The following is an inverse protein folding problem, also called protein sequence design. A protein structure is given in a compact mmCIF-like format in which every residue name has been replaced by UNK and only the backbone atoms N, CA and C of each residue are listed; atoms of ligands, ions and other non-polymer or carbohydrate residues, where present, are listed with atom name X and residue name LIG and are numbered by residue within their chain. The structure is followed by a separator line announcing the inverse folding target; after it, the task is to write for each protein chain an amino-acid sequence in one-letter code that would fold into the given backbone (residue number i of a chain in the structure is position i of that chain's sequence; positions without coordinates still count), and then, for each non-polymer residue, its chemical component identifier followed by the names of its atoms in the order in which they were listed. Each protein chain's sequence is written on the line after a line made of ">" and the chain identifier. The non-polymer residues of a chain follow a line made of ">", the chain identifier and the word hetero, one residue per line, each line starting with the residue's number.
data_IF_554570992734
#
_entry.id   IF_554570992734
#
_cell.length_a   1.000
_cell.length_b   1.000
_cell.length_c   1.000
_cell.angle_alpha   90.00
_cell.angle_beta   90.00
_cell.angle_gamma   90.00
#
_symmetry.space_group_name_H-M   'P 1'
#
loop_
_entity.id
_entity.type
_entity.pdbx_description
1 polymer ?
#
# COMPACT_ATOMS: atom_id res chain seq x y z
N UNK A 1 -12.66 -32.80 -0.37
CA UNK A 1 -14.59 -32.41 -0.22
C UNK A 1 -15.25 -31.54 0.39
N UNK A 2 -14.65 -30.87 1.65
CA UNK A 2 -14.93 -30.06 2.57
C UNK A 2 -15.15 -28.84 1.87
N UNK A 3 -14.50 -28.47 1.15
CA UNK A 3 -15.01 -27.09 0.52
C UNK A 3 -15.74 -26.11 -0.22
N UNK A 4 -16.50 -27.36 -1.06
CA UNK A 4 -17.79 -26.56 -2.15
C UNK A 4 -19.02 -26.67 -1.29
N UNK A 5 -19.56 -27.13 -0.41
CA UNK A 5 -20.60 -27.05 0.52
C UNK A 5 -20.78 -25.84 1.59
N UNK A 6 -19.26 -25.66 2.23
CA UNK A 6 -18.94 -24.68 2.88
C UNK A 6 -19.70 -23.40 2.37
N UNK A 7 -18.57 -23.24 1.37
CA UNK A 7 -18.48 -21.73 -0.31
C UNK A 7 -20.25 -21.91 -0.43
N UNK A 8 -20.58 -22.50 -0.93
CA UNK A 8 -22.42 -22.41 -1.21
C UNK A 8 -22.72 -21.78 -0.28
N UNK A 9 -22.66 -22.74 0.69
CA UNK A 9 -23.78 -22.34 2.04
C UNK A 9 -23.92 -21.00 1.98
N UNK A 10 -22.13 -20.37 2.55
CA UNK A 10 -21.71 -19.11 2.88
C UNK A 10 -22.42 -18.28 2.10
N UNK A 11 -22.11 -18.44 0.21
CA UNK A 11 -22.48 -17.45 -0.94
C UNK A 11 -23.80 -17.47 -0.62
N UNK A 12 -24.09 -18.62 0.15
CA UNK A 12 -26.37 -18.33 0.28
C UNK A 12 -26.59 -16.90 1.29
N UNK A 13 -26.03 -17.26 2.13
CA UNK A 13 -26.04 -16.85 3.82
C UNK A 13 -25.76 -15.47 3.27
N UNK A 14 -24.77 -15.12 2.90
CA UNK A 14 -24.06 -13.77 2.63
C UNK A 14 -25.10 -13.16 2.04
N UNK A 15 -25.54 -13.81 0.26
CA UNK A 15 -26.31 -13.04 -0.04
C UNK A 15 -27.72 -13.00 0.65
N UNK A 16 -28.31 -12.99 1.33
CA UNK A 16 -29.32 -13.09 2.16
C UNK A 16 -28.89 -11.93 3.39
N UNK A 17 -27.89 -12.16 4.28
CA UNK A 17 -27.34 -11.15 4.92
C UNK A 17 -26.96 -9.66 4.37
N UNK A 18 -26.33 -9.63 2.96
CA UNK A 18 -26.06 -8.23 2.39
C UNK A 18 -27.67 -7.87 1.82
N UNK A 19 -28.60 -9.01 1.40
CA UNK A 19 -30.25 -7.94 0.97
C UNK A 19 -30.88 -7.91 2.54
N UNK A 20 -30.11 -8.38 3.44
CA UNK A 20 -31.11 -7.54 5.00
C UNK A 20 -30.55 -6.54 5.23
N UNK A 21 -29.03 -6.44 5.34
CA UNK A 21 -29.04 -4.92 5.60
C UNK A 21 -28.80 -3.89 4.79
N UNK A 22 -28.63 -4.18 3.66
CA UNK A 22 -29.11 -3.13 2.25
C UNK A 22 -31.28 -2.84 2.84
N UNK A 23 -32.02 -3.57 3.41
CA UNK A 23 -32.76 -3.39 4.08
C UNK A 23 -33.75 -2.55 4.98
N UNK A 24 -32.45 -2.93 6.04
CA UNK A 24 -32.80 -3.05 7.43
C UNK A 24 -31.83 -1.98 8.33
N UNK A 25 -30.47 -2.05 7.17
CA UNK A 25 -29.40 -0.95 7.60
C UNK A 25 -29.85 0.83 6.93
N UNK A 26 -29.33 1.68 8.13
CA UNK A 26 -29.77 3.22 7.02
C UNK A 26 -28.46 3.33 6.87
N UNK A 27 -27.58 2.75 7.33
CA UNK A 27 -25.94 2.51 6.54
C UNK A 27 -25.16 1.45 5.88
N UNK A 28 -25.36 0.92 5.09
CA UNK A 28 -24.97 -0.62 4.78
C UNK A 28 -23.77 -0.49 4.55
N UNK A 29 -22.87 0.58 4.06
CA UNK A 29 -21.10 0.45 3.88
C UNK A 29 -20.52 0.61 5.47
N UNK A 30 -21.21 0.82 6.13
CA UNK A 30 -20.23 0.19 7.61
C UNK A 30 -20.82 -0.76 7.94
N UNK A 31 -21.80 -1.08 8.26
CA UNK A 31 -22.00 -2.80 7.95
C UNK A 31 -21.02 -4.23 7.60
N UNK A 32 -20.54 -3.69 6.12
CA UNK A 32 -20.02 -4.53 5.40
C UNK A 32 -18.34 -4.21 5.50
N UNK A 33 -18.21 -2.72 6.04
CA UNK A 33 -16.71 -2.94 6.81
C UNK A 33 -16.50 -3.69 8.10
N UNK A 34 -17.30 -3.44 8.73
CA UNK A 34 -17.46 -3.96 9.84
C UNK A 34 -17.55 -5.77 10.07
N UNK A 35 -18.31 -6.55 9.30
CA UNK A 35 -18.21 -7.80 8.98
C UNK A 35 -16.82 -8.15 8.10
N UNK A 36 -16.21 -7.63 7.39
CA UNK A 36 -15.44 -7.40 6.54
C UNK A 36 -13.97 -7.88 7.78
N UNK A 37 -14.43 -6.62 8.86
CA UNK A 37 -13.03 -6.61 10.15
C UNK A 37 -13.07 -7.84 10.19
N UNK A 38 -14.43 -8.32 10.75
CA UNK A 38 -14.82 -9.32 11.79
C UNK A 38 -13.94 -11.25 11.07
N UNK A 39 -14.60 -10.85 9.56
CA UNK A 39 -14.32 -11.74 8.95
C UNK A 39 -12.70 -12.07 8.58
N UNK A 40 -11.57 -11.36 8.52
CA UNK A 40 -10.39 -11.10 9.07
C UNK A 40 -9.76 -11.48 10.23
N UNK A 41 -10.46 -11.36 11.13
CA UNK A 41 -10.04 -11.57 12.38
C UNK A 41 -10.51 -13.08 12.84
N UNK A 42 -11.31 -13.89 11.94
CA UNK A 42 -11.67 -15.06 11.75
C UNK A 42 -10.81 -16.13 11.03
N UNK A 43 -9.60 -15.40 10.34
CA UNK A 43 -8.74 -16.05 8.99
C UNK A 43 -9.30 -16.40 8.10
N UNK A 44 -10.84 -15.71 8.06
CA UNK A 44 -11.72 -16.23 6.89
C UNK A 44 -11.14 -15.36 5.38
N UNK A 45 -10.07 -14.96 5.19
CA UNK A 45 -9.36 -13.59 4.49
C UNK A 45 -10.45 -13.55 2.84
N UNK A 46 -10.57 -14.77 2.17
CA UNK A 46 -11.10 -14.92 0.88
C UNK A 46 -12.42 -14.31 1.18
N UNK A 47 -13.41 -14.59 2.10
CA UNK A 47 -14.66 -14.08 2.34
C UNK A 47 -14.90 -12.54 2.94
N UNK A 48 -13.68 -11.74 3.47
CA UNK A 48 -13.47 -10.97 3.56
C UNK A 48 -13.39 -9.89 2.43
N UNK A 49 -12.54 -10.52 1.78
CA UNK A 49 -12.31 -9.82 0.44
C UNK A 49 -13.29 -9.53 -0.39
N UNK A 50 -14.49 -10.68 -0.45
CA UNK A 50 -15.61 -10.10 -1.11
C UNK A 50 -16.54 -9.49 -0.22
N UNK A 51 -16.75 -9.53 0.77
CA UNK A 51 -17.52 -8.69 1.53
C UNK A 51 -16.76 -7.18 1.47
N UNK A 52 -15.46 -6.93 1.86
CA UNK A 52 -15.17 -5.63 1.67
C UNK A 52 -15.14 -5.43 -0.19
N UNK A 53 -15.10 -5.78 -1.28
CA UNK A 53 -15.46 -5.41 -2.32
C UNK A 53 -16.60 -5.28 -2.94
N UNK A 54 -17.70 -5.72 -2.28
CA UNK A 54 -19.03 -5.41 -2.44
C UNK A 54 -19.44 -4.37 -1.69
N UNK A 55 -19.03 -3.77 -0.45
CA UNK A 55 -19.33 -3.10 0.02
C UNK A 55 -18.51 -1.52 -0.43
N UNK A 56 -17.39 -1.66 -1.38
CA UNK A 56 -17.02 -0.44 -2.11
C UNK A 56 -17.68 -0.35 -3.39
N UNK A 57 -18.71 -0.92 -3.54
CA UNK A 57 -19.80 -0.69 -5.21
C UNK A 57 -20.76 -0.38 -4.54
N UNK A 58 -20.99 -0.31 -3.20
CA UNK A 58 -22.20 0.77 -2.77
C UNK A 58 -22.35 2.20 -3.31
N UNK A 59 -23.22 2.45 -4.31
CA UNK A 59 -23.51 4.02 -4.09
C UNK A 59 -24.05 5.04 -2.85
N UNK A 60 -23.37 5.68 -3.29
CA UNK A 60 -23.50 6.49 -2.19
C UNK A 60 -24.65 8.11 -2.45
N UNK A 61 -25.35 7.50 -3.69
CA UNK A 61 -26.33 8.74 -4.24
C UNK A 61 -27.76 8.34 -2.98
N UNK A 62 -27.78 9.86 -2.57
CA UNK A 62 -28.68 10.02 -1.87
C UNK A 62 -28.93 9.79 -0.30
N UNK A 63 -27.61 9.49 -0.11
CA UNK A 63 -26.97 9.46 1.68
C UNK A 63 -27.46 10.87 2.39
N UNK A 64 -27.57 10.61 3.85
CA UNK A 64 -27.69 12.27 4.10
C UNK A 64 -26.03 12.17 4.83
N UNK A 65 -25.15 11.23 4.45
CA UNK A 65 -23.29 11.36 5.67
C UNK A 65 -23.01 11.03 4.22
N UNK A 66 -22.60 11.61 3.02
CA UNK A 66 -22.22 10.87 2.12
C UNK A 66 -20.63 10.98 2.41
N UNK A 67 -20.05 11.69 3.30
CA UNK A 67 -18.51 11.83 3.44
C UNK A 67 -18.54 10.74 4.58
N UNK A 68 -19.01 10.15 5.34
CA UNK A 68 -18.95 8.63 6.20
C UNK A 68 -18.97 8.01 5.12
N UNK A 69 -19.60 7.85 4.31
CA UNK A 69 -19.93 6.80 3.20
C UNK A 69 -18.78 6.72 2.27
N UNK A 70 -18.09 8.04 1.90
CA UNK A 70 -17.22 7.81 1.38
C UNK A 70 -15.48 7.59 2.28
N UNK A 71 -15.78 7.89 3.55
CA UNK A 71 -14.47 7.39 4.56
C UNK A 71 -14.94 5.69 4.70
N UNK A 72 -15.81 5.00 4.63
CA UNK A 72 -16.21 3.58 5.08
C UNK A 72 -15.80 3.24 3.77
N UNK A 73 -15.75 3.65 2.50
CA UNK A 73 -15.30 3.05 0.99
C UNK A 73 -13.65 2.43 1.20
N UNK A 74 -12.96 4.23 1.56
CA UNK A 74 -11.78 4.25 1.98
C UNK A 74 -11.05 3.04 2.55
N UNK A 75 -11.45 3.23 3.42
CA UNK A 75 -11.70 2.39 4.74
C UNK A 75 -11.87 0.97 4.26
N UNK A 76 -12.64 0.50 3.67
CA UNK A 76 -12.70 -0.85 3.40
C UNK A 76 -11.78 -1.24 1.92
N UNK A 77 -11.22 -0.53 1.11
CA UNK A 77 -9.91 -0.60 0.40
C UNK A 77 -8.88 -0.77 0.66
N UNK A 78 -8.36 0.29 1.90
CA UNK A 78 -7.20 -0.11 2.63
C UNK A 78 -7.28 -1.71 3.47
N UNK A 79 -8.50 -2.01 3.94
CA UNK A 79 -8.42 -3.34 4.38
C UNK A 79 -8.55 -4.54 3.34
N UNK A 80 -8.93 -3.95 2.39
CA UNK A 80 -8.89 -5.09 1.04
C UNK A 80 -7.49 -5.45 0.90
N UNK A 81 -7.02 -4.19 0.48
CA UNK A 81 -5.57 -4.14 0.54
C UNK A 81 -4.18 -4.18 1.36
N UNK A 82 -4.55 -4.31 2.41
CA UNK A 82 -3.88 -4.79 3.31
C UNK A 82 -4.21 -6.66 2.98
N UNK A 83 -4.88 -7.08 3.05
CA UNK A 83 -5.62 -8.63 2.93
C UNK A 83 -4.48 -9.00 1.99
N UNK A 84 -5.01 -8.43 0.79
CA UNK A 84 -4.31 -9.06 -0.32
C UNK A 84 -2.05 -8.75 -0.63
N UNK A 85 -1.71 -7.35 0.18
CA UNK A 85 -0.52 -7.70 0.76
C UNK A 85 -0.13 -8.56 2.15
N UNK A 86 -0.81 -9.24 2.88
CA UNK A 86 -0.68 -10.63 3.54
C UNK A 86 -0.84 -11.39 2.50
N UNK A 87 -1.46 -11.72 1.85
CA UNK A 87 -1.76 -12.79 0.74
C UNK A 87 -0.34 -13.03 0.09
N UNK A 88 0.50 -12.00 0.04
CA UNK A 88 1.54 -12.17 -1.12
C UNK A 88 0.82 -11.22 -2.69
N UNK A 89 0.14 -10.89 -2.69
CA UNK A 89 -0.76 -10.43 -3.82
C UNK A 89 -0.71 -9.01 -4.40
N UNK A 90 0.55 -8.61 -4.19
CA UNK A 90 1.26 -7.39 -4.05
C UNK A 90 0.97 -6.93 -5.10
N UNK A 91 0.82 -6.78 -6.70
CA UNK A 91 0.13 -6.19 -7.87
C UNK A 91 -1.66 -6.33 -7.26
N UNK A 92 -2.11 -6.95 -6.88
CA UNK A 92 -3.64 -6.87 -6.36
C UNK A 92 -3.55 -5.75 -5.64
N UNK A 93 -2.99 -5.88 -4.12
CA UNK A 93 -2.80 -4.49 -3.25
C UNK A 93 -2.47 -3.25 -4.20
N UNK A 94 -1.06 -3.29 -4.99
CA UNK A 94 -1.15 -1.69 -5.72
C UNK A 94 -2.14 -1.61 -6.31
N UNK A 95 -2.98 -2.08 -7.10
CA UNK A 95 -4.05 -1.62 -7.80
C UNK A 95 -5.27 -0.90 -6.59
N UNK A 96 -5.91 -1.93 -6.16
CA UNK A 96 -6.67 -1.52 -4.41
C UNK A 96 -6.25 -0.33 -3.98
N UNK A 97 -4.70 -0.10 -3.66
CA UNK A 97 -4.22 1.33 -2.73
C UNK A 97 -4.56 2.45 -3.56
N UNK A 98 -4.01 2.32 -5.05
CA UNK A 98 -4.23 3.24 -5.96
C UNK A 98 -5.67 3.47 -6.22
N UNK A 99 -6.70 2.72 -6.31
CA UNK A 99 -8.10 3.04 -6.45
C UNK A 99 -8.47 3.56 -5.14
N UNK A 100 -8.26 3.65 -4.30
CA UNK A 100 -8.16 4.57 -2.61
C UNK A 100 -7.48 5.76 -2.66
N UNK A 101 -6.41 5.91 -3.26
CA UNK A 101 -6.41 7.00 -3.81
C UNK A 101 -6.70 7.83 -4.68
N UNK A 102 -7.06 7.50 -6.14
CA UNK A 102 -7.70 8.11 -6.66
C UNK A 102 -9.36 8.72 -6.11
N UNK A 103 -9.82 8.19 -5.49
CA UNK A 103 -11.28 8.11 -4.71
C UNK A 103 -10.96 8.69 -3.53
N UNK A 104 -10.21 9.47 -3.04
CA UNK A 104 -9.57 10.05 -2.18
C UNK A 104 -10.69 11.27 -1.64
N UNK A 105 -11.69 11.39 -0.59
CA UNK A 105 -12.25 12.59 -0.30
C UNK A 105 -11.05 13.47 0.54
N UNK A 106 -11.31 15.04 -0.06
CA UNK A 106 -10.58 16.35 0.45
C UNK A 106 -10.61 15.96 1.68
N UNK A 107 -11.84 15.89 2.78
CA UNK A 107 -11.65 15.48 3.47
C UNK A 107 -10.75 14.76 4.60
N UNK A 108 -9.98 13.47 3.64
CA UNK A 108 -9.65 11.94 4.19
C UNK A 108 -8.26 12.41 3.98
N UNK A 109 -7.44 12.05 5.37
CA UNK A 109 -5.74 11.83 5.10
C UNK A 109 -5.16 10.96 4.42
N UNK A 110 -4.23 11.43 3.71
CA UNK A 110 -4.01 10.39 2.77
C UNK A 110 -2.67 9.26 3.51
N UNK A 111 -1.95 10.03 4.35
CA UNK A 111 -0.58 9.77 4.68
C UNK A 111 -0.80 8.19 4.96
N UNK A 112 -2.14 7.36 5.40
CA UNK A 112 -2.09 5.95 5.64
C UNK A 112 -1.92 4.91 4.10
N UNK A 113 -2.61 5.87 3.42
CA UNK A 113 -2.55 4.89 2.37
C UNK A 113 -0.93 5.24 1.39
N UNK A 114 -0.11 6.21 1.40
CA UNK A 114 1.01 6.51 0.79
C UNK A 114 1.86 5.17 1.71
N UNK A 115 1.65 5.69 3.68
CA UNK A 115 2.85 4.56 4.15
C UNK A 115 2.24 3.04 3.13
N UNK A 116 1.09 2.70 2.89
CA UNK A 116 0.55 1.09 2.27
C UNK A 116 1.26 1.22 1.37
N UNK A 117 1.29 2.10 0.45
CA UNK A 117 1.71 1.81 -1.16
C UNK A 117 3.33 1.67 -0.84
N UNK A 118 4.13 2.60 0.06
CA UNK A 118 5.94 2.29 0.28
C UNK A 118 6.09 1.24 0.50
N UNK A 119 5.06 0.74 1.67
CA UNK A 119 5.39 -0.74 1.89
C UNK A 119 5.20 -1.92 1.23
N UNK A 120 4.42 -2.06 -0.12
CA UNK A 120 3.54 -3.09 -1.09
C UNK A 120 4.93 -2.76 -1.73
N UNK A 121 5.32 -1.49 -2.54
CA UNK A 121 6.64 -1.16 -3.18
C UNK A 121 8.11 -1.59 -2.38
N UNK A 122 7.96 -1.97 -0.79
CA UNK A 122 9.29 -2.02 -0.79
C UNK A 122 9.52 -3.68 -0.67
N UNK A 123 8.09 -4.70 -0.50
CA UNK A 123 8.25 -5.72 -0.91
C UNK A 123 7.85 -6.16 -2.49
N UNK A 124 8.43 -5.31 -3.14
CA UNK A 124 7.95 -5.92 -4.50
C UNK A 124 10.02 -5.04 -4.68
N UNK A 125 10.37 -4.64 -4.06
CA UNK A 125 12.10 -4.56 -4.48
C UNK A 125 11.98 -3.04 -5.14
N UNK A 126 11.09 -2.37 -5.53
CA UNK A 126 10.79 -1.31 -6.22
C UNK A 126 11.23 0.10 -5.15
N UNK A 127 12.56 0.20 -4.96
CA UNK A 127 13.00 1.38 -3.79
C UNK A 127 12.71 2.32 -4.43
N UNK A 128 13.09 2.93 -5.90
CA UNK A 128 12.30 4.31 -6.08
C UNK A 128 11.08 4.80 -5.75
N UNK A 129 10.25 4.06 -5.88
CA UNK A 129 8.80 3.83 -6.08
C UNK A 129 8.53 4.22 -4.24
N UNK A 130 9.49 2.90 -3.44
CA UNK A 130 8.75 2.98 -2.24
C UNK A 130 9.59 4.62 -1.56
N UNK A 131 10.64 4.60 -1.50
CA UNK A 131 11.00 6.12 -1.39
C UNK A 131 10.22 6.77 -1.40
N UNK A 132 9.67 7.46 -2.70
CA UNK A 132 8.80 8.38 -3.09
C UNK A 132 7.48 8.61 -2.37
N UNK A 133 6.42 7.24 -1.98
CA UNK A 133 5.49 6.96 -1.11
C UNK A 133 5.71 7.23 0.06
N UNK A 134 6.86 6.72 0.94
CA UNK A 134 7.46 7.21 2.19
C UNK A 134 7.75 8.36 2.63
N UNK A 135 8.52 9.32 1.44
CA UNK A 135 8.58 10.46 1.37
C UNK A 135 7.00 11.22 1.45
N UNK A 136 5.97 10.96 0.68
CA UNK A 136 4.93 11.32 0.71
C UNK A 136 3.80 11.19 1.93
N UNK A 137 4.11 10.04 2.94
CA UNK A 137 3.59 10.10 3.38
C UNK A 137 4.35 10.95 5.42
N UNK A 138 5.99 10.72 4.62
CA UNK A 138 6.26 11.85 5.87
C UNK A 138 5.77 13.41 5.84
N UNK A 139 5.82 13.98 4.48
CA UNK A 139 5.42 15.43 4.12
C UNK A 139 4.04 15.35 4.50
N UNK A 140 3.32 14.30 4.42
CA UNK A 140 1.47 14.06 4.88
C UNK A 140 1.65 14.28 6.29
N UNK A 141 2.90 14.03 7.12
CA UNK A 141 2.70 14.29 8.47
C UNK A 141 2.42 12.70 9.17
N UNK A 142 2.58 11.68 8.79
CA UNK A 142 3.08 10.28 8.79
C UNK A 142 4.12 9.55 9.80
N UNK A 143 3.77 9.69 11.23
CA UNK A 143 5.04 9.63 12.31
C UNK A 143 5.80 8.43 11.96
N UNK A 144 5.07 7.59 12.05
CA UNK A 144 5.88 6.11 11.37
C UNK A 144 6.01 5.87 9.89
N UNK A 145 6.07 6.54 9.20
CA UNK A 145 7.25 6.79 7.95
C UNK A 145 8.39 6.98 8.09
N UNK A 146 9.02 7.35 9.22
CA UNK A 146 10.49 7.46 9.48
C UNK A 146 11.26 6.48 9.40
N UNK A 147 10.50 5.35 10.48
CA UNK A 147 10.77 4.04 10.75
C UNK A 147 11.29 3.27 9.40
N UNK A 148 10.06 3.49 8.49
CA UNK A 148 10.00 2.59 7.06
C UNK A 148 10.73 3.31 6.10
N UNK A 149 10.97 4.69 5.96
CA UNK A 149 11.78 4.84 5.29
C UNK A 149 13.53 4.78 5.69
N UNK A 150 13.86 4.60 6.91
CA UNK A 150 14.87 4.04 7.72
C UNK A 150 14.98 2.54 7.18
N UNK A 151 14.40 1.55 7.19
CA UNK A 151 14.43 0.71 6.65
C UNK A 151 14.74 -0.13 5.60
N UNK A 152 13.69 1.09 3.99
CA UNK A 152 14.42 0.95 2.90
C UNK A 152 16.01 1.52 2.57
N UNK A 153 15.96 2.41 3.36
CA UNK A 153 17.53 2.84 3.22
C UNK A 153 19.06 1.57 3.78
N UNK A 154 18.43 1.09 4.94
CA UNK A 154 19.31 0.05 5.62
C UNK A 154 18.94 -1.24 4.60
N UNK A 155 18.00 -1.31 3.43
CA UNK A 155 17.81 -2.36 2.26
C UNK A 155 18.62 -2.22 0.88
N UNK A 156 18.25 -1.24 0.79
CA UNK A 156 19.56 -0.52 -0.30
C UNK A 156 20.67 -0.53 -0.30
N UNK A 157 21.11 -0.28 1.05
CA UNK A 157 22.84 -0.53 1.66
C UNK A 157 23.05 -1.83 1.32
N UNK A 158 22.43 -2.72 1.89
CA UNK A 158 22.64 -4.02 2.06
C UNK A 158 22.34 -4.57 0.54
N UNK A 159 21.54 -4.31 -0.63
CA UNK A 159 21.62 -4.80 -1.77
C UNK A 159 22.44 -4.38 -2.77
N UNK A 160 22.70 -3.06 -2.19
CA UNK A 160 24.43 -2.12 -2.94
C UNK A 160 25.61 -3.15 -2.49
N UNK A 161 25.73 -3.41 -1.47
CA UNK A 161 27.01 -3.71 -0.93
C UNK A 161 27.14 -5.33 -1.45
N UNK A 162 25.46 -6.03 -1.77
CA UNK A 162 25.93 -7.43 -1.19
C UNK A 162 25.95 -7.58 -3.66
N UNK A 163 25.59 -6.37 -4.30
CA UNK A 163 25.94 -6.43 -5.79
C UNK A 163 27.17 -6.11 -5.90
N UNK A 164 27.58 -5.17 -5.25
CA UNK A 164 29.64 -4.33 -5.56
C UNK A 164 30.47 -5.68 -5.37
N UNK A 165 29.81 -7.11 -4.35
CA UNK A 165 30.77 -8.18 -4.24
C UNK A 165 31.14 -9.00 -5.43
N UNK A 166 29.97 -8.92 -6.96
CA UNK A 166 30.09 -9.38 -8.37
C UNK A 166 31.10 -8.50 -9.14
N UNK A 167 31.77 -7.48 -9.22
CA UNK A 167 32.71 -6.68 -9.79
C UNK A 167 33.79 -6.25 -9.09
N UNK A 168 34.20 -6.46 -8.49
CA UNK A 168 35.96 -5.85 -7.86
C UNK A 168 36.72 -6.91 -7.85
N UNK A 169 36.71 -7.76 -8.86
CA UNK A 169 38.45 -8.41 -9.61
C UNK A 169 38.91 -7.43 -10.35
N UNK A 170 40.23 -7.27 -9.94
CA UNK A 170 41.56 -7.29 -10.27
C UNK A 170 41.67 -5.41 -10.59
N UNK A 171 41.91 -4.66 -9.46
CA UNK A 171 43.06 -3.83 -9.64
C UNK A 171 43.69 -2.30 -10.64
N UNK A 172 42.55 -1.41 -9.70
CA UNK A 172 42.60 -0.47 -9.83
C UNK A 172 41.36 0.70 -9.25
N UNK A 173 41.16 0.98 -8.34
CA UNK A 173 40.33 2.48 -7.77
C UNK A 173 40.44 2.92 -9.41
N UNK A 174 39.76 3.05 -10.14
CA UNK A 174 39.84 4.22 -11.05
C UNK A 174 37.98 4.76 -11.49
N UNK A 175 38.41 5.76 -11.10
CA UNK A 175 36.84 6.99 -11.40
C UNK A 175 36.81 6.76 -12.74
N UNK A 176 36.35 6.42 -13.44
CA UNK A 176 35.99 6.22 -14.91
C UNK A 176 35.45 7.08 -15.06
N UNK A 177 35.81 8.40 -15.31
CA UNK A 177 34.54 9.78 -15.22
C UNK A 177 36.35 10.12 -16.70
N UNK A 178 36.29 9.73 -17.72
CA UNK A 178 36.23 10.86 -19.33
C UNK A 178 36.71 9.69 -20.54
N UNK A 179 35.64 9.52 -20.73
CA UNK A 179 34.87 9.34 -22.61
C UNK A 179 34.26 9.02 -22.74
N UNK A 180 33.05 10.21 -22.87
CA UNK A 180 32.23 10.40 -23.92
C UNK A 180 32.70 10.26 -25.33
N UNK A 181 32.34 9.96 -26.21
CA UNK A 181 31.72 10.02 -27.60
C UNK A 181 30.20 9.85 -27.44
N UNK A 182 29.15 10.81 -27.32
CA UNK A 182 27.78 10.19 -28.05
C UNK A 182 27.00 9.37 -27.50
N UNK A 183 25.89 9.13 -26.78
CA UNK A 183 24.58 8.36 -27.29
C UNK A 183 24.35 7.96 -25.96
N UNK A 184 23.73 8.65 -25.05
CA UNK A 184 22.68 8.27 -23.81
C UNK A 184 22.98 7.03 -22.51
N UNK A 185 23.44 7.68 -21.75
CA UNK A 185 23.56 6.64 -20.75
C UNK A 185 22.61 7.38 -19.45
N UNK A 186 22.07 6.96 -18.68
CA UNK A 186 20.93 8.11 -17.79
C UNK A 186 21.32 7.47 -16.74
N UNK A 187 22.20 8.35 -15.95
CA UNK A 187 22.18 8.88 -14.50
C UNK A 187 22.13 7.81 -13.48
N UNK A 188 23.14 7.54 -13.04
CA UNK A 188 23.46 6.69 -11.77
C UNK A 188 24.14 7.70 -10.54
N UNK A 189 24.25 8.58 -10.68
CA UNK A 189 24.68 10.10 -9.59
C UNK A 189 23.84 10.68 -8.85
N UNK A 190 22.40 10.38 -9.13
CA UNK A 190 21.47 10.45 -8.32
C UNK A 190 21.31 9.75 -6.48
N UNK A 191 21.57 8.77 -6.57
CA UNK A 191 21.54 7.87 -5.47
C UNK A 191 22.41 8.59 -4.35
N UNK A 192 23.78 8.56 -4.39
CA UNK A 192 24.31 8.95 -2.86
C UNK A 192 24.28 10.26 -2.86
N UNK A 193 23.85 11.02 -3.27
CA UNK A 193 23.33 12.30 -3.31
C UNK A 193 21.97 12.61 -2.66
N UNK A 194 20.86 11.71 -2.88
CA UNK A 194 19.93 11.57 -2.56
C UNK A 194 19.97 10.88 -0.85
N UNK A 195 20.62 10.22 -0.87
CA UNK A 195 20.74 9.27 0.34
C UNK A 195 21.24 10.40 1.96
N UNK A 196 22.60 10.87 1.45
CA UNK A 196 22.70 12.27 2.28
C UNK A 196 21.57 13.25 2.24
N UNK A 197 21.00 13.72 1.52
CA UNK A 197 19.95 14.37 1.34
C UNK A 197 18.71 14.18 2.10
N UNK A 198 18.13 12.62 2.67
CA UNK A 198 17.36 12.42 2.89
C UNK A 198 17.85 12.48 4.49
N UNK A 199 18.80 11.53 4.53
CA UNK A 199 19.36 11.36 6.29
C UNK A 199 19.32 12.86 6.91
N UNK A 200 20.16 13.36 6.03
CA UNK A 200 19.87 14.75 6.51
C UNK A 200 18.66 15.81 6.86
N UNK A 201 17.43 15.53 5.80
CA UNK A 201 15.87 16.02 6.62
C UNK A 201 15.55 14.74 7.81
N UNK A 202 15.89 13.79 7.67
CA UNK A 202 15.04 12.81 8.41
C UNK A 202 15.63 13.36 10.02
N UNK A 203 17.02 13.32 10.14
CA UNK A 203 17.46 13.84 11.63
C UNK A 203 17.09 15.50 11.54
N UNK A 204 17.00 16.27 10.97
CA UNK A 204 16.35 17.33 10.87
C UNK A 204 14.77 17.59 11.47
N UNK A 205 13.92 16.82 11.14
CA UNK A 205 12.76 16.70 11.52
C UNK A 205 12.78 16.19 13.24
N UNK A 206 13.83 15.72 13.39
CA UNK A 206 13.76 14.56 14.57
C UNK A 206 14.49 15.45 15.56
N UNK A 207 14.77 16.76 15.69
CA UNK A 207 15.48 17.63 16.49
C UNK A 207 15.01 18.46 16.66
#
# INVERSE_FOLDING_TARGET
>A
MKNIKTFYNFHRTYSYLIRALNYYSSYPYIAYLNLGTSLIALGRCHEAASVLRDGTKLDGTGLRDRAEHENARISSLLQLGGLYTEQGKLQRALAVYREALYTLPSSYPPQEIYHRLGDVFFRLNKWPEAERFHRAALDAGHIGASFHMAQLLHAIEHEMSNSAVVQCDCHSILICNQQYNVGQTISNVNCEQHFAFIVWNILRKLA
#
